data_IF_781016748356
#
_entry.id   IF_781016748356
#
_cell.length_a   1.000
_cell.length_b   1.000
_cell.length_c   1.000
_cell.angle_alpha   90.00
_cell.angle_beta   90.00
_cell.angle_gamma   90.00
#
_symmetry.space_group_name_H-M   'P 1'
#
loop_
_entity.id
_entity.type
_entity.pdbx_description
1 polymer ?
#
# COMPACT_ATOMS: atom_id res chain seq x y z
N UNK A 1 -14.71 4.95 4.16
CA UNK A 1 -14.47 6.62 4.92
C UNK A 1 -15.66 7.33 5.03
N UNK A 2 -15.78 7.64 3.88
CA UNK A 2 -17.47 8.76 3.37
C UNK A 2 -18.44 7.93 4.17
N UNK A 3 -18.70 6.73 4.40
CA UNK A 3 -19.87 5.59 4.72
C UNK A 3 -19.53 5.50 6.36
N UNK A 4 -18.27 5.45 7.23
CA UNK A 4 -18.08 5.87 8.39
C UNK A 4 -18.08 7.56 8.55
N UNK A 5 -18.53 8.04 8.17
CA UNK A 5 -18.68 9.89 8.32
C UNK A 5 -17.52 10.98 7.99
N UNK A 6 -16.53 10.09 7.47
CA UNK A 6 -15.18 10.98 7.46
C UNK A 6 -15.51 11.67 5.78
N UNK A 7 -15.00 13.02 6.07
CA UNK A 7 -14.63 13.96 4.92
C UNK A 7 -13.46 13.12 4.29
N UNK A 8 -13.73 12.79 2.79
CA UNK A 8 -12.56 12.36 1.74
C UNK A 8 -12.27 13.16 0.15
N UNK A 9 -11.07 13.16 0.24
CA UNK A 9 -10.92 14.13 -0.93
C UNK A 9 -9.72 13.15 -1.74
N UNK A 10 -10.27 12.98 -3.19
CA UNK A 10 -9.35 12.50 -3.92
C UNK A 10 -8.41 13.25 -4.86
N UNK A 11 -7.13 12.91 -5.01
CA UNK A 11 -6.13 13.74 -6.21
C UNK A 11 -5.95 12.42 -7.54
N UNK A 12 -6.44 11.69 -8.20
CA UNK A 12 -5.85 10.92 -9.11
C UNK A 12 -4.84 11.56 -9.57
N UNK A 13 -3.73 10.90 -9.75
CA UNK A 13 -2.53 11.03 -10.90
C UNK A 13 -2.56 12.47 -10.42
N UNK A 14 -1.80 12.70 -8.94
CA UNK A 14 -1.33 14.32 -9.00
C UNK A 14 -0.19 14.42 -10.16
N UNK A 15 0.39 15.98 -10.38
CA UNK A 15 1.39 16.29 -11.11
C UNK A 15 2.75 16.49 -10.19
N UNK A 16 3.36 15.00 -10.49
CA UNK A 16 4.70 15.06 -9.50
C UNK A 16 5.71 16.09 -9.76
N UNK A 17 5.37 17.12 -11.01
CA UNK A 17 6.49 17.85 -11.32
C UNK A 17 6.76 19.16 -11.13
N UNK A 18 7.23 20.01 -11.03
CA UNK A 18 7.45 21.41 -10.57
C UNK A 18 7.00 21.92 -9.28
N UNK A 19 5.91 22.78 -9.13
CA UNK A 19 5.43 23.10 -8.52
C UNK A 19 4.92 22.47 -7.11
N UNK A 20 4.38 21.31 -7.07
CA UNK A 20 3.98 20.33 -6.36
C UNK A 20 1.97 20.89 -5.88
N UNK A 21 1.68 21.54 -7.27
CA UNK A 21 0.48 22.12 -6.76
C UNK A 21 -0.74 21.28 -6.71
N UNK A 22 -0.73 20.03 -7.54
CA UNK A 22 -1.90 19.04 -6.99
C UNK A 22 -1.99 18.76 -5.47
N UNK A 23 -0.77 18.44 -4.96
CA UNK A 23 0.00 17.86 -3.48
C UNK A 23 -0.86 19.15 -2.68
N UNK A 24 -1.01 20.52 -2.64
CA UNK A 24 -1.10 21.57 -2.09
C UNK A 24 -2.71 21.68 -2.56
N UNK A 25 -3.15 21.63 -3.14
CA UNK A 25 -4.44 22.61 -3.75
C UNK A 25 -5.80 21.73 -2.81
N UNK A 26 -5.70 21.09 -1.73
CA UNK A 26 -6.39 20.90 -0.93
C UNK A 26 -5.89 21.00 0.59
N UNK A 27 -4.46 21.63 0.30
CA UNK A 27 -4.27 21.93 2.11
C UNK A 27 -4.06 20.23 3.11
N UNK A 28 -3.91 20.73 4.43
CA UNK A 28 -3.57 20.10 5.58
C UNK A 28 -4.41 19.00 5.36
N UNK A 29 -4.66 17.72 5.56
CA UNK A 29 -5.72 17.04 6.35
C UNK A 29 -5.79 16.93 7.28
N UNK A 30 -6.64 16.79 8.27
CA UNK A 30 -7.09 16.91 9.68
C UNK A 30 -6.48 15.02 10.20
N UNK A 31 -6.43 14.15 9.20
CA UNK A 31 -6.10 12.66 10.22
C UNK A 31 -5.08 12.38 9.52
N UNK A 32 -4.53 11.97 7.91
CA UNK A 32 -3.95 11.12 7.64
C UNK A 32 -4.25 11.39 5.69
N UNK A 33 -2.79 11.11 5.16
CA UNK A 33 -3.00 11.39 4.00
C UNK A 33 -2.56 9.60 3.40
N UNK A 34 -3.67 9.35 2.88
CA UNK A 34 -3.53 7.50 1.90
C UNK A 34 -3.12 7.87 1.19
N UNK A 35 -2.19 6.68 0.80
CA UNK A 35 -1.56 6.53 -0.89
C UNK A 35 -2.00 5.45 -1.44
N UNK A 36 -1.93 5.51 -2.82
CA UNK A 36 -2.02 4.24 -3.40
C UNK A 36 -1.37 4.52 -4.76
N UNK A 37 -0.98 3.47 -5.84
CA UNK A 37 -0.38 3.20 -6.64
C UNK A 37 -1.63 3.32 -8.07
N UNK A 38 -2.86 2.94 -7.43
CA UNK A 38 -3.95 2.84 -8.44
C UNK A 38 -3.84 1.17 -7.89
N UNK A 39 -4.76 0.48 -9.28
CA UNK A 39 -5.02 -0.45 -9.48
C UNK A 39 -4.54 -1.25 -9.60
N UNK A 40 -3.26 -1.38 -10.46
CA UNK A 40 -2.11 -2.26 -10.09
C UNK A 40 -0.54 -1.86 -10.10
N UNK A 41 0.46 -2.86 -10.34
CA UNK A 41 1.73 -2.62 -9.75
C UNK A 41 2.25 -1.37 -10.61
N UNK A 42 3.16 -0.05 -10.34
CA UNK A 42 3.03 1.07 -10.58
C UNK A 42 4.21 0.23 -12.25
N UNK A 43 5.58 -0.47 -11.77
CA UNK A 43 6.25 -0.92 -12.68
C UNK A 43 5.93 -2.17 -13.58
N UNK A 44 5.52 -2.65 -13.26
CA UNK A 44 4.32 -3.76 -14.18
C UNK A 44 3.40 -3.21 -15.02
N UNK A 45 3.04 -1.93 -14.72
CA UNK A 45 1.85 -0.96 -15.61
C UNK A 45 2.99 -0.62 -16.80
N UNK A 46 3.63 -0.25 -16.01
CA UNK A 46 4.49 1.10 -17.03
C UNK A 46 5.43 -0.02 -17.68
N UNK A 47 6.25 -1.41 -17.27
CA UNK A 47 7.17 -1.84 -18.30
C UNK A 47 6.30 -3.24 -19.06
N UNK A 48 7.07 -3.85 -19.77
CA UNK A 48 6.48 -5.44 -20.39
C UNK A 48 7.77 -6.11 -19.82
N UNK A 49 7.08 -7.73 -19.46
CA UNK A 49 8.15 -8.39 -18.93
C UNK A 49 9.55 -8.49 -19.33
N UNK A 50 10.14 -8.15 -20.48
CA UNK A 50 11.34 -7.46 -21.21
C UNK A 50 11.83 -6.22 -20.75
N UNK A 51 11.27 -5.68 -20.01
CA UNK A 51 11.89 -4.42 -19.07
C UNK A 51 11.67 -3.39 -19.85
N UNK A 52 10.82 -3.27 -20.94
CA UNK A 52 11.12 -2.11 -22.07
C UNK A 52 10.09 -1.57 -21.97
N UNK A 53 9.77 -0.03 -22.30
CA UNK A 53 8.51 0.70 -21.79
C UNK A 53 7.39 0.45 -22.47
N UNK A 54 6.37 0.43 -21.94
CA UNK A 54 4.99 0.15 -22.56
C UNK A 54 4.78 1.61 -23.78
N UNK A 55 4.03 1.41 -24.46
CA UNK A 55 3.78 2.64 -25.60
C UNK A 55 2.48 3.30 -24.65
N UNK A 56 1.74 2.44 -23.79
CA UNK A 56 0.42 3.32 -23.75
C UNK A 56 0.37 2.89 -22.17
N UNK A 57 -0.38 3.95 -21.40
CA UNK A 57 -0.86 3.68 -19.97
C UNK A 57 -2.50 3.50 -20.20
N UNK A 58 -2.86 2.25 -20.44
CA UNK A 58 -4.19 1.83 -19.62
C UNK A 58 -5.07 2.56 -18.82
N UNK A 59 -4.82 2.96 -17.84
CA UNK A 59 -5.02 3.92 -16.20
C UNK A 59 -4.74 5.11 -16.43
N UNK A 60 -4.40 5.55 -17.57
CA UNK A 60 -3.99 7.01 -18.03
C UNK A 60 -5.27 7.70 -18.78
N UNK A 61 -5.14 9.19 -18.87
CA UNK A 61 -6.12 9.53 -19.73
C UNK A 61 -5.65 9.33 -21.14
N UNK A 62 -6.52 9.22 -21.95
CA UNK A 62 -6.51 8.94 -23.23
C UNK A 62 -5.00 7.75 -23.94
N UNK A 63 -4.61 7.36 -22.97
CA UNK A 63 -3.74 5.97 -23.25
C UNK A 63 -2.32 6.90 -22.78
N UNK A 64 -2.11 7.96 -22.15
CA UNK A 64 -1.10 8.21 -22.22
C UNK A 64 -0.05 8.32 -21.05
N UNK A 65 1.20 7.32 -21.32
CA UNK A 65 2.14 6.97 -20.70
C UNK A 65 2.62 8.40 -19.76
N UNK A 66 3.36 8.05 -18.82
CA UNK A 66 4.24 9.06 -17.99
C UNK A 66 3.67 10.37 -17.37
N UNK A 67 2.47 9.84 -17.14
CA UNK A 67 1.80 10.94 -15.97
C UNK A 67 1.58 10.32 -14.67
N UNK A 68 2.36 9.44 -14.51
CA UNK A 68 2.59 8.63 -13.27
C UNK A 68 4.43 8.29 -12.86
N UNK A 69 4.75 8.94 -11.68
CA UNK A 69 6.46 8.46 -11.82
C UNK A 69 6.48 6.33 -11.52
N UNK A 70 7.77 6.45 -11.71
CA UNK A 70 8.22 5.05 -10.94
C UNK A 70 7.76 4.96 -9.82
N UNK A 71 7.40 4.20 -9.20
CA UNK A 71 7.28 3.88 -7.56
C UNK A 71 6.06 4.88 -7.11
N UNK A 72 5.35 5.04 -7.89
CA UNK A 72 4.53 6.03 -7.05
C UNK A 72 4.62 6.66 -5.81
N UNK A 73 4.17 5.10 -4.49
CA UNK A 73 4.27 5.07 -3.78
C UNK A 73 5.22 5.91 -2.87
N UNK A 74 6.38 5.70 -3.49
CA UNK A 74 7.14 6.43 -2.85
C UNK A 74 7.49 7.63 -3.52
N UNK A 75 7.62 8.03 -4.27
CA UNK A 75 7.70 9.45 -4.90
C UNK A 75 6.01 10.56 -4.32
N UNK A 76 5.00 10.07 -4.32
CA UNK A 76 4.00 10.93 -3.55
C UNK A 76 4.08 10.95 -2.08
N UNK A 77 4.72 9.92 -1.50
CA UNK A 77 5.15 10.32 0.14
C UNK A 77 5.87 10.98 0.17
N UNK A 78 7.11 10.98 -0.43
CA UNK A 78 8.19 11.97 -0.31
C UNK A 78 7.63 13.30 -0.47
N UNK A 79 6.88 13.47 -1.52
CA UNK A 79 6.41 14.84 -1.46
C UNK A 79 6.05 15.44 -0.50
N UNK A 80 4.80 14.82 -0.40
CA UNK A 80 3.88 14.32 0.95
C UNK A 80 4.77 15.39 2.38
N UNK A 81 5.71 14.06 2.80
CA UNK A 81 6.37 14.19 3.47
C UNK A 81 7.26 15.76 3.83
N UNK A 82 8.07 16.14 2.36
CA UNK A 82 8.43 17.45 2.59
C UNK A 82 7.76 18.90 2.67
N UNK A 83 6.20 18.35 2.45
CA UNK A 83 5.37 19.54 2.67
C UNK A 83 4.53 19.45 3.78
N UNK A 84 4.36 18.79 4.45
CA UNK A 84 3.87 18.24 5.37
C UNK A 84 4.30 17.39 6.62
N UNK A 85 5.46 17.62 6.93
CA UNK A 85 6.16 16.83 7.50
C UNK A 85 5.78 15.86 9.35
N UNK A 86 4.45 16.77 9.52
CA UNK A 86 3.86 15.87 10.92
C UNK A 86 2.43 15.15 10.35
N UNK A 87 1.93 15.10 9.16
CA UNK A 87 0.91 14.46 8.64
C UNK A 87 1.18 12.88 8.86
N UNK A 88 0.35 12.15 9.36
CA UNK A 88 0.90 10.71 8.93
C UNK A 88 0.73 10.64 7.48
N UNK A 89 1.06 9.01 7.02
CA UNK A 89 0.90 9.07 5.91
C UNK A 89 0.55 7.47 5.81
N UNK A 90 -0.01 6.58 5.04
CA UNK A 90 -0.42 5.44 5.10
C UNK A 90 -0.33 4.93 3.66
N UNK A 91 0.58 3.65 3.34
CA UNK A 91 0.78 3.48 2.13
C UNK A 91 -0.58 1.95 1.67
N UNK A 92 -0.95 2.00 0.98
CA UNK A 92 -2.52 1.03 0.61
C UNK A 92 -1.61 0.47 -0.89
N UNK A 93 -2.54 -0.57 -1.16
CA UNK A 93 -2.58 -1.34 -2.49
C UNK A 93 -1.51 -2.14 -3.11
N UNK A 94 -2.00 -2.62 -3.85
CA UNK A 94 -0.85 -3.69 -4.26
C UNK A 94 0.62 -3.38 -4.31
N UNK A 95 1.03 -2.38 -4.73
CA UNK A 95 2.64 -2.26 -4.75
C UNK A 95 2.91 -1.83 -3.55
N UNK A 96 2.24 -1.07 -1.91
CA UNK A 96 2.66 -1.15 -1.14
C UNK A 96 3.17 -2.76 -0.29
N UNK A 97 2.13 -3.34 -0.64
CA UNK A 97 1.58 -4.90 -0.14
C UNK A 97 2.83 -5.84 -0.52
N UNK A 98 3.20 -5.82 -1.72
CA UNK A 98 3.87 -6.57 -2.29
C UNK A 98 5.86 -6.40 -1.74
N UNK A 99 6.20 -4.84 -1.84
CA UNK A 99 6.90 -4.30 -0.83
C UNK A 99 7.12 -3.75 0.49
N UNK A 100 6.59 -4.84 1.55
CA UNK A 100 6.16 -4.61 2.89
C UNK A 100 7.31 -5.12 3.69
N UNK A 101 7.84 -5.85 3.00
CA UNK A 101 8.98 -6.26 3.06
C UNK A 101 10.23 -6.18 2.58
N UNK A 102 11.59 -7.05 2.57
CA UNK A 102 12.52 -6.93 1.39
C UNK A 102 12.29 -7.79 0.58
N UNK A 103 12.37 -7.07 -0.74
CA UNK A 103 11.95 -7.93 -2.06
C UNK A 103 13.14 -7.44 -3.19
N UNK A 104 12.98 -8.24 -4.15
CA UNK A 104 13.37 -8.89 -4.93
C UNK A 104 12.86 -7.46 -6.40
N UNK A 105 13.48 -6.20 -6.71
CA UNK A 105 13.08 -5.31 -7.74
C UNK A 105 13.74 -5.75 -8.63
N UNK A 106 12.51 -6.85 -9.74
CA UNK A 106 13.35 -7.34 -11.32
C UNK A 106 13.30 -5.82 -12.36
N UNK A 107 13.07 -4.67 -12.29
CA UNK A 107 13.36 -3.49 -12.89
C UNK A 107 14.78 -3.07 -12.50
N UNK A 108 15.08 -3.03 -11.44
CA UNK A 108 16.30 -2.74 -11.16
C UNK A 108 17.24 -3.83 -10.50
N UNK A 109 16.88 -5.31 -10.70
CA UNK A 109 17.59 -5.82 -10.62
C UNK A 109 18.85 -5.92 -9.30
N UNK A 110 18.09 -5.77 -7.88
CA UNK A 110 18.34 -5.57 -7.03
C UNK A 110 17.37 -5.82 -5.89
N UNK A 111 18.19 -6.43 -4.53
CA UNK A 111 16.89 -6.71 -3.38
C UNK A 111 17.10 -5.02 -2.98
N UNK A 112 15.67 -4.66 -2.67
CA UNK A 112 14.92 -3.58 -2.13
C UNK A 112 14.63 -3.26 -0.64
N UNK A 113 14.80 -2.99 0.12
CA UNK A 113 14.36 -2.68 1.73
C UNK A 113 12.84 -2.59 1.60
N UNK A 114 12.08 -2.63 3.03
CA UNK A 114 10.48 -2.78 3.38
C UNK A 114 10.58 -1.01 2.88
N UNK A 115 9.55 -1.32 1.82
CA UNK A 115 8.74 0.65 1.33
C UNK A 115 8.91 1.14 1.80
N UNK A 116 8.79 1.39 3.39
CA UNK A 116 8.48 2.25 4.43
C UNK A 116 9.97 3.13 4.84
N UNK A 117 11.22 2.63 4.02
CA UNK A 117 12.54 2.93 4.38
C UNK A 117 12.65 4.11 3.48
N UNK A 118 11.78 3.70 2.20
CA UNK A 118 12.25 4.82 0.97
C UNK A 118 11.42 5.73 1.06
N UNK A 119 10.28 5.31 1.12
CA UNK A 119 9.03 5.93 1.73
C UNK A 119 8.59 7.23 2.29
N UNK A 120 9.59 6.88 3.32
CA UNK A 120 9.08 7.72 4.44
C UNK A 120 7.83 7.90 5.04
N UNK A 121 6.85 7.42 4.63
CA UNK A 121 5.63 7.06 5.70
C UNK A 121 5.76 6.24 6.75
N UNK A 122 4.20 6.46 7.36
CA UNK A 122 4.47 5.91 8.80
C UNK A 122 3.85 4.25 8.92
N UNK A 123 3.09 4.08 7.85
CA UNK A 123 2.33 2.73 7.64
C UNK A 123 1.68 2.02 6.75
N UNK A 124 1.97 1.06 6.72
CA UNK A 124 1.11 0.45 5.10
C UNK A 124 0.08 -0.40 5.82
N UNK A 125 -1.36 -0.16 5.27
CA UNK A 125 -2.47 -1.25 4.88
C UNK A 125 -2.03 -1.81 3.72
N UNK A 126 -1.90 -4.01 4.02
CA UNK A 126 -1.58 -4.42 3.06
C UNK A 126 -3.10 -5.39 2.98
N UNK A 127 -3.15 -5.90 1.52
CA UNK A 127 -4.00 -6.40 0.71
C UNK A 127 -5.60 -5.67 0.96
N UNK A 128 -6.91 -5.94 1.90
CA UNK A 128 -8.23 -5.47 1.66
C UNK A 128 -8.25 -4.52 3.01
N UNK A 129 -8.08 -3.47 2.45
CA UNK A 129 -7.75 -2.46 3.66
C UNK A 129 -8.98 -1.68 4.43
N UNK A 130 -10.57 -2.27 3.84
CA UNK A 130 -11.47 -1.42 4.27
C UNK A 130 -11.76 -1.16 5.82
N UNK A 131 -11.50 -2.29 6.56
CA UNK A 131 -11.19 -2.22 7.92
C UNK A 131 -10.19 -1.09 8.72
N UNK A 132 -9.16 -1.62 8.32
CA UNK A 132 -7.91 -0.96 8.52
C UNK A 132 -8.20 0.62 8.42
N UNK A 133 -8.89 1.31 7.18
CA UNK A 133 -8.58 2.66 7.10
C UNK A 133 -9.75 3.61 7.88
N UNK A 134 -10.50 2.73 8.33
CA UNK A 134 -11.61 2.93 9.62
C UNK A 134 -11.15 3.26 10.52
N UNK A 135 -10.32 2.06 10.77
CA UNK A 135 -9.47 2.15 12.72
C UNK A 135 -8.81 3.09 12.85
N UNK A 136 -8.50 3.32 11.21
CA UNK A 136 -7.07 3.77 11.91
C UNK A 136 -7.46 5.73 11.78
N UNK A 137 -8.09 5.73 11.15
CA UNK A 137 -9.07 7.21 11.47
C UNK A 137 -9.59 7.74 12.85
N UNK A 138 -10.49 6.53 12.99
CA UNK A 138 -10.92 6.33 14.80
C UNK A 138 -10.15 6.31 15.64
N UNK A 139 -9.02 6.16 15.44
CA UNK A 139 -7.87 6.13 16.48
C UNK A 139 -7.76 7.63 16.68
N UNK A 140 -6.87 8.01 15.07
CA UNK A 140 -5.88 10.00 15.14
C UNK A 140 -7.40 10.38 15.43
N UNK A 141 -8.41 10.24 15.32
CA UNK A 141 -9.62 11.26 15.75
C UNK A 141 -9.70 11.61 17.23
N UNK A 142 -9.79 10.27 17.54
CA UNK A 142 -9.76 10.27 19.13
C UNK A 142 -8.00 10.54 20.05
N UNK A 143 -7.49 10.80 19.33
CA UNK A 143 -6.30 11.58 19.55
C UNK A 143 -4.83 10.95 20.01
N UNK A 144 -5.35 9.21 19.24
CA UNK A 144 -4.28 8.44 19.38
C UNK A 144 -2.96 8.87 18.20
N UNK A 145 -1.23 9.23 18.38
CA UNK A 145 -0.62 8.79 17.61
C UNK A 145 -0.29 8.03 16.93
N UNK A 146 -0.16 8.40 15.38
CA UNK A 146 0.32 7.11 14.49
C UNK A 146 1.45 5.86 15.24
N UNK A 147 2.39 6.21 15.32
CA UNK A 147 3.21 5.64 15.68
C UNK A 147 2.52 4.51 17.06
N UNK A 148 1.76 4.54 17.67
CA UNK A 148 0.98 4.23 19.06
C UNK A 148 -0.04 3.05 18.12
N UNK A 149 -0.72 2.98 16.68
CA UNK A 149 -1.66 2.15 16.78
C UNK A 149 -0.59 0.84 15.95
N UNK A 150 0.20 0.22 16.73
CA UNK A 150 0.99 -0.85 16.24
C UNK A 150 0.05 -2.21 16.47
N UNK A 151 -0.86 -1.88 17.11
CA UNK A 151 -2.13 -3.71 17.60
C UNK A 151 -2.72 -3.30 16.06
N UNK A 152 -2.87 -2.51 15.31
CA UNK A 152 -3.73 -2.71 14.41
C UNK A 152 -3.42 -3.90 13.66
N UNK A 153 -4.68 -4.74 12.98
CA UNK A 153 -4.26 -6.14 12.30
C UNK A 153 -4.30 -5.67 10.48
N UNK A 154 -3.09 -6.47 9.74
CA UNK A 154 -2.89 -6.30 8.90
C UNK A 154 -2.84 -4.81 8.67
N UNK A 155 -1.53 -4.55 9.34
CA UNK A 155 -0.56 -3.24 8.78
C UNK A 155 0.70 -3.49 8.85
N UNK A 156 1.33 -2.55 8.56
CA UNK A 156 2.87 -3.02 8.49
C UNK A 156 3.79 -1.85 8.93
N UNK A 157 4.49 -1.55 9.67
CA UNK A 157 5.10 -0.23 10.64
C UNK A 157 6.58 -0.61 10.66
N UNK A 158 7.36 0.55 11.18
CA UNK A 158 8.79 0.43 11.36
C UNK A 158 8.67 0.65 12.92
N UNK A 159 10.12 0.05 13.68
CA UNK A 159 9.99 0.21 14.76
C UNK A 159 11.24 -0.15 15.12
N UNK A 160 12.06 0.60 16.61
CA UNK A 160 13.00 -0.04 16.90
C UNK A 160 12.70 -1.45 17.95
N UNK A 161 13.51 -2.24 18.45
CA UNK A 161 13.15 -3.69 18.76
C UNK A 161 12.69 -3.18 20.08
N UNK A 162 13.22 -2.53 21.38
CA UNK A 162 12.19 -2.04 22.00
C UNK A 162 10.98 -1.57 22.14
N UNK A 163 10.48 -1.11 21.24
CA UNK A 163 9.22 -0.48 20.85
C UNK A 163 8.29 -1.83 20.05
N UNK A 164 8.85 -2.65 20.20
CA UNK A 164 7.89 -4.18 19.45
C UNK A 164 7.10 -4.38 20.69
N UNK A 165 5.70 -4.20 20.30
CA UNK A 165 4.72 -4.42 21.52
C UNK A 165 4.95 -5.64 21.59
N UNK A 166 5.01 -6.13 22.66
CA UNK A 166 5.12 -7.27 23.93
C UNK A 166 6.47 -8.18 23.65
N UNK A 167 7.74 -7.33 22.66
CA UNK A 167 8.20 -7.78 22.49
C UNK A 167 8.93 -8.92 21.28
N UNK A 168 9.95 -9.44 20.56
CA UNK A 168 10.05 -10.47 20.01
C UNK A 168 9.47 -11.54 20.52
N UNK A 169 8.80 -12.79 20.62
CA UNK A 169 8.31 -14.18 20.87
C UNK A 169 8.45 -15.55 19.99
N UNK A 170 8.39 -16.49 20.50
CA UNK A 170 8.17 -17.45 20.13
C UNK A 170 7.13 -18.01 19.02
N UNK A 171 6.11 -17.03 19.06
CA UNK A 171 4.73 -17.23 17.87
C UNK A 171 5.13 -16.53 16.60
N UNK A 172 6.34 -15.84 16.92
CA UNK A 172 6.97 -14.68 15.84
C UNK A 172 7.97 -15.02 14.72
N UNK A 173 7.58 -14.89 13.52
CA UNK A 173 7.94 -15.93 12.15
C UNK A 173 9.51 -14.53 12.14
N UNK A 174 10.38 -14.88 12.51
CA UNK A 174 11.69 -13.87 12.61
C UNK A 174 12.48 -14.29 11.10
N UNK A 175 12.09 -13.29 10.73
CA UNK A 175 12.94 -13.38 9.19
C UNK A 175 14.75 -13.56 9.07
N UNK A 176 15.50 -13.51 8.29
CA UNK A 176 16.80 -13.02 7.84
C UNK A 176 16.48 -11.31 7.89
N UNK A 177 17.66 -10.96 8.01
CA UNK A 177 17.60 -9.60 7.94
C UNK A 177 17.79 -9.13 6.59
N UNK A 178 17.50 -7.39 5.89
CA UNK A 178 17.39 -7.12 4.50
C UNK A 178 19.56 -7.20 4.08
N UNK A 179 20.30 -6.56 5.16
CA UNK A 179 21.21 -7.24 5.42
C UNK A 179 22.29 -8.61 5.07
N UNK A 180 21.39 -9.40 5.76
CA UNK A 180 22.22 -10.93 5.60
C UNK A 180 21.63 -11.56 4.09
N UNK A 181 20.23 -11.20 3.62
CA UNK A 181 19.54 -11.33 2.17
C UNK A 181 20.70 -10.52 1.03
N UNK A 182 21.28 -9.63 1.62
CA UNK A 182 21.89 -9.00 0.72
C UNK A 182 23.17 -9.57 -0.34
N UNK A 183 23.97 -10.41 1.38
CA UNK A 183 24.87 -10.97 1.16
C UNK A 183 24.61 -12.76 0.51
N UNK A 184 23.17 -12.84 1.14
CA UNK A 184 23.14 -14.50 0.39
C UNK A 184 21.89 -14.69 0.15
N UNK A 185 21.75 -14.90 -0.86
CA UNK A 185 20.43 -15.47 -1.69
C UNK A 185 19.41 -16.92 -1.16
N UNK A 186 20.24 -17.31 -0.98
CA UNK A 186 19.70 -18.48 -0.41
C UNK A 186 18.57 -18.04 1.21
N UNK A 187 18.68 -16.77 1.62
CA UNK A 187 18.44 -16.30 2.79
C UNK A 187 17.48 -15.77 2.45
N UNK A 188 17.19 -15.05 1.39
CA UNK A 188 15.92 -14.14 0.26
C UNK A 188 14.52 -15.42 0.24
N UNK A 189 15.05 -16.37 -0.52
CA UNK A 189 14.40 -17.24 -1.02
C UNK A 189 13.42 -17.90 0.59
N UNK A 190 14.68 -18.28 1.26
CA UNK A 190 13.97 -19.07 2.85
C UNK A 190 12.69 -18.03 3.26
N UNK A 191 13.30 -16.43 3.16
CA UNK A 191 12.12 -15.40 3.48
C UNK A 191 11.36 -15.35 3.05
N UNK A 192 11.39 -15.82 1.55
CA UNK A 192 10.33 -15.33 0.85
C UNK A 192 8.78 -17.06 0.67
N UNK A 193 10.02 -18.26 1.43
CA UNK A 193 8.71 -19.58 1.68
C UNK A 193 8.13 -18.91 2.88
N UNK A 194 8.65 -18.47 4.22
CA UNK A 194 7.71 -18.29 5.17
C UNK A 194 6.91 -17.10 4.79
N UNK A 195 6.98 -16.33 3.96
CA UNK A 195 6.22 -14.97 3.75
C UNK A 195 5.12 -15.51 2.92
N UNK A 196 4.86 -16.47 2.03
CA UNK A 196 3.84 -17.41 1.25
C UNK A 196 3.32 -18.30 2.13
N UNK A 197 3.96 -18.87 3.29
CA UNK A 197 3.98 -19.71 3.96
C UNK A 197 2.17 -19.21 4.94
N UNK A 198 2.64 -18.04 5.05
CA UNK A 198 1.89 -17.20 6.41
C UNK A 198 1.08 -16.47 5.88
N UNK A 199 0.95 -15.81 4.30
CA UNK A 199 0.16 -15.52 3.13
C UNK A 199 -1.10 -16.50 2.86
N UNK A 200 -0.84 -17.64 3.19
CA UNK A 200 -1.61 -18.91 2.98
C UNK A 200 -2.49 -19.44 4.08
N UNK A 201 -2.06 -19.08 5.68
CA UNK A 201 -2.64 -19.34 6.39
C UNK A 201 -3.75 -18.38 6.93
N UNK A 202 -4.97 -18.94 7.21
CA UNK A 202 -6.41 -18.33 8.06
C UNK A 202 -5.80 -17.73 9.06
N UNK A 203 -5.17 -18.45 9.97
CA UNK A 203 -4.33 -17.67 11.22
C UNK A 203 -2.67 -17.45 11.40
N UNK A 204 -2.33 -16.40 10.39
CA UNK A 204 -0.98 -16.19 9.87
C UNK A 204 -0.31 -15.52 11.02
N UNK A 205 0.79 -15.76 11.58
CA UNK A 205 1.49 -15.39 12.52
C UNK A 205 2.07 -13.65 12.31
N UNK A 206 3.04 -13.16 13.50
CA UNK A 206 3.23 -11.93 13.45
C UNK A 206 4.79 -12.02 12.90
N UNK A 207 4.69 -10.97 11.34
CA UNK A 207 6.46 -11.26 10.78
C UNK A 207 7.11 -9.91 11.06
N UNK A 208 8.13 -10.67 11.82
CA UNK A 208 9.49 -9.38 11.39
C UNK A 208 10.49 -9.62 10.70
N UNK A 209 10.98 -8.60 10.45
CA UNK A 209 12.34 -8.11 9.05
C UNK A 209 13.32 -7.52 10.03
N UNK A 210 14.77 -7.56 10.35
CA UNK A 210 15.55 -6.43 10.46
C UNK A 210 15.83 -5.82 9.37
N UNK A 211 15.96 -3.98 9.30
CA UNK A 211 16.56 -3.36 7.97
C UNK A 211 16.96 -2.23 9.54
N UNK A 212 18.28 -2.35 8.34
CA UNK A 212 19.14 -1.24 9.20
C UNK A 212 18.86 -1.18 10.90
N UNK A 213 18.42 -0.23 11.23
CA UNK A 213 18.37 -0.29 12.49
C UNK A 213 17.21 -0.28 13.25
N UNK A 214 15.96 -0.66 12.75
CA UNK A 214 15.04 -0.83 12.78
C UNK A 214 14.12 -2.51 12.45
N UNK A 215 13.24 -2.89 12.80
CA UNK A 215 11.78 -4.24 12.49
C UNK A 215 10.89 -3.35 11.50
N UNK A 216 11.20 -3.77 10.19
CA UNK A 216 9.40 -4.02 9.49
C UNK A 216 8.90 -4.76 10.46
N UNK A 217 7.70 -4.62 10.90
CA UNK A 217 6.38 -5.39 11.77
C UNK A 217 5.37 -5.64 10.82
N UNK A 218 5.12 -6.74 10.40
CA UNK A 218 3.60 -7.08 9.17
C UNK A 218 2.75 -7.70 10.96
N UNK A 219 1.63 -7.24 11.28
CA UNK A 219 0.59 -7.58 12.20
C UNK A 219 -0.02 -8.93 11.15
N UNK A 220 -0.65 -9.92 11.43
CA UNK A 220 -1.39 -10.51 11.26
C UNK A 220 -2.76 -9.72 10.48
N UNK A 221 -3.01 -10.91 9.43
CA UNK A 221 -4.39 -10.50 8.32
C UNK A 221 -5.63 -10.35 10.10
N UNK A 222 -6.47 -9.37 9.40
CA UNK A 222 -7.14 -9.57 10.39
C UNK A 222 -8.29 -10.71 9.90
N UNK A 223 -9.30 -11.61 10.61
CA UNK A 223 -10.12 -12.50 10.40
C UNK A 223 -11.22 -12.71 9.25
N UNK A 224 -11.12 -13.59 8.59
CA UNK A 224 -12.30 -13.37 7.49
C UNK A 224 -13.26 -12.60 7.57
N UNK A 225 -13.70 -11.64 6.53
CA UNK A 225 -15.15 -11.25 6.57
C UNK A 225 -16.22 -12.31 6.11
N UNK A 226 -16.91 -12.06 7.17
CA UNK A 226 -18.55 -12.36 6.96
C UNK A 226 -18.67 -12.07 5.61
N UNK A 227 -19.96 -12.86 4.87
CA UNK A 227 -20.64 -13.02 3.85
C UNK A 227 -21.51 -11.19 3.66
N UNK A 228 -21.63 -11.11 5.21
CA UNK A 228 -22.63 -9.47 5.16
C UNK A 228 -21.50 -8.25 5.30
N UNK A 229 -20.05 -8.75 5.81
CA UNK A 229 -19.02 -7.91 5.96
C UNK A 229 -18.99 -7.32 4.43
N UNK A 230 -18.32 -8.88 3.42
CA UNK A 230 -18.64 -8.43 2.14
C UNK A 230 -19.36 -7.11 1.27
N UNK A 231 -20.72 -7.48 1.37
CA UNK A 231 -21.71 -7.56 1.42
C UNK A 231 -21.82 -5.71 1.10
N UNK A 232 -21.89 -5.50 2.04
CA UNK A 232 -22.16 -4.22 3.08
C UNK A 232 -21.03 -3.54 2.30
N UNK A 233 -20.15 -3.71 1.78
CA UNK A 233 -18.62 -3.26 1.22
C UNK A 233 -19.02 -2.73 -0.09
N UNK A 234 -19.73 -3.81 -0.97
CA UNK A 234 -20.54 -3.65 -2.25
C UNK A 234 -21.51 -3.17 -2.43
N UNK A 235 -22.16 -2.83 -1.39
CA UNK A 235 -23.59 -2.10 -0.88
C UNK A 235 -23.38 -0.59 -1.25
N UNK A 236 -22.51 0.19 -0.83
CA UNK A 236 -21.67 1.17 -1.19
C UNK A 236 -22.16 1.91 -2.26
N UNK A 237 -22.53 3.40 -2.29
CA UNK A 237 -23.08 4.21 -2.92
C UNK A 237 -22.25 4.09 -4.26
N UNK A 238 -21.15 3.53 -4.95
CA UNK A 238 -20.02 3.84 -5.73
C UNK A 238 -20.49 4.48 -7.05
N UNK A 239 -20.38 5.24 -7.39
CA UNK A 239 -20.16 6.40 -8.46
C UNK A 239 -19.96 5.59 -10.09
N UNK A 240 -19.29 4.52 -9.66
CA UNK A 240 -18.67 3.41 -10.83
C UNK A 240 -18.33 4.21 -12.09
N UNK A 241 -17.78 5.37 -11.88
CA UNK A 241 -17.36 6.22 -13.34
C UNK A 241 -15.94 6.62 -12.77
N UNK A 242 -15.08 7.01 -13.72
CA UNK A 242 -13.70 7.59 -14.03
C UNK A 242 -13.83 9.29 -13.08
N UNK A 243 -13.14 9.61 -12.00
CA UNK A 243 -12.88 10.62 -11.14
C UNK A 243 -13.51 11.93 -12.24
N UNK A 244 -14.06 12.72 -11.57
CA UNK A 244 -14.66 14.33 -12.54
C UNK A 244 -12.91 14.99 -13.19
N UNK A 245 -12.29 14.82 -12.80
CA UNK A 245 -10.89 15.24 -13.32
C UNK A 245 -11.03 14.78 -15.07
N UNK A 246 -10.98 13.51 -15.24
CA UNK A 246 -11.55 13.16 -16.47
C UNK A 246 -12.40 13.02 -17.42
N UNK A 247 -13.10 14.07 -17.42
CA UNK A 247 -14.67 14.30 -18.02
C UNK A 247 -14.05 14.94 -19.15
N UNK A 248 -14.47 14.00 -20.30
CA UNK A 248 -14.35 13.83 -21.63
C UNK A 248 -13.04 13.84 -22.08
N UNK A 249 -12.35 12.84 -21.36
CA UNK A 249 -11.35 12.16 -21.80
C UNK A 249 -11.65 10.02 -21.67
N UNK A 250 -10.54 9.76 -22.36
CA UNK A 250 -11.07 8.13 -22.71
C UNK A 250 -9.73 7.15 -21.45
N UNK A 251 -10.47 6.74 -20.55
CA UNK A 251 -9.48 6.27 -20.11
C UNK A 251 -9.59 4.57 -20.34
N UNK A 252 -8.56 3.95 -21.18
CA UNK A 252 -9.25 2.70 -21.85
C UNK A 252 -9.35 1.60 -20.70
N UNK A 253 -8.49 1.65 -19.70
CA UNK A 253 -8.84 0.50 -18.40
C UNK A 253 -10.26 0.63 -18.38
N UNK A 254 -11.29 1.48 -18.11
CA UNK A 254 -12.57 2.22 -18.29
C UNK A 254 -13.35 1.24 -18.75
N UNK A 255 -12.85 1.76 -20.19
CA UNK A 255 -13.92 1.80 -21.61
C UNK A 255 -13.60 -0.20 -21.63
N UNK A 256 -13.06 -0.75 -21.05
CA UNK A 256 -13.01 -2.38 -21.17
C UNK A 256 -13.49 -2.87 -20.18
N UNK A 257 -14.09 -2.44 -18.70
CA UNK A 257 -14.50 -2.87 -17.55
C UNK A 257 -15.65 -2.47 -17.16
N UNK A 258 -16.11 -1.24 -17.88
CA UNK A 258 -17.53 -0.52 -17.28
C UNK A 258 -18.39 -1.20 -17.73
N UNK A 259 -18.52 -2.69 -17.85
CA UNK A 259 -19.80 -3.41 -18.48
C UNK A 259 -19.31 -4.69 -17.83
N UNK A 260 -18.26 -4.90 -16.60
CA UNK A 260 -18.11 -5.76 -16.22
C UNK A 260 -18.64 -6.00 -14.76
N UNK A 261 -19.08 -7.48 -14.13
CA UNK A 261 -19.66 -7.48 -13.21
C UNK A 261 -18.34 -7.96 -11.96
N UNK A 262 -17.55 -7.88 -11.23
CA UNK A 262 -17.47 -8.62 -9.98
C UNK A 262 -18.24 -9.46 -9.60
N UNK A 263 -17.56 -10.78 -9.68
CA UNK A 263 -18.12 -12.19 -9.05
C UNK A 263 -17.37 -13.08 -8.57
N UNK A 264 -16.15 -12.59 -7.83
CA UNK A 264 -15.33 -12.77 -7.01
C UNK A 264 -14.52 -11.82 -6.26
N UNK A 265 -13.82 -11.75 -4.93
CA UNK A 265 -12.76 -11.06 -4.43
C UNK A 265 -12.27 -11.82 -4.01
N UNK A 266 -10.67 -11.83 -4.11
CA UNK A 266 -9.01 -12.14 -3.92
C UNK A 266 -9.14 -13.56 -4.81
N UNK A 267 -7.92 -13.57 -4.56
CA UNK A 267 -6.60 -14.82 -5.34
C UNK A 267 -6.70 -16.07 -4.22
N UNK A 268 -7.41 -16.24 -3.75
CA UNK A 268 -7.53 -17.45 -2.63
C UNK A 268 -8.02 -18.89 -3.68
N UNK A 269 -7.49 -19.38 -4.23
CA UNK A 269 -7.38 -21.53 -4.23
C UNK A 269 -7.91 -21.56 -3.13
N UNK A 270 -9.81 -21.83 -2.85
CA UNK A 270 -10.05 -22.96 -2.27
C UNK A 270 -9.82 -24.42 -2.11
#
# INVERSE_FOLDING_TARGET
LEAAGYKVAIVPQPDWHGDFRDFKKLGRPRLYFGISPGAMDSMVNKYTANRRLRSEDAYSPDGRHDLRPEYPSIVYSNILRQLYPDVPIVLGGIEASLRRLTHYDYWKDCLRKCILCDAHADMIIYGMGEKQVVSIAQELENGAHIKDLKHIPQTVYLCKEDDIPSGINEDDILLHSHEACLHNKKYQAENFKHIEEESNKKHAQRILQAVDNVYAVVNPPYPTMSTAEVDAAYDLPYTREPHPKYRGKTIPAYEMIKHSVNIHRGDRKS
#
